data_IF_301741048431
#
_entry.id   IF_301741048431
#
_cell.length_a   1.000
_cell.length_b   1.000
_cell.length_c   1.000
_cell.angle_alpha   90.00
_cell.angle_beta   90.00
_cell.angle_gamma   90.00
#
_symmetry.space_group_name_H-M   'P 1'
#
loop_
_entity.id
_entity.type
_entity.pdbx_description
1 polymer ?
#
# COMPACT_ATOMS: atom_id res chain seq x y z
N UNK A 1 15.01 -4.17 14.75
CA UNK A 1 15.90 -3.35 13.09
C UNK A 1 14.78 -2.88 12.22
N UNK A 2 14.57 -0.91 12.14
CA UNK A 2 13.56 -1.07 11.02
C UNK A 2 13.88 -1.63 9.99
N UNK A 3 12.68 -2.06 9.78
CA UNK A 3 12.87 -2.97 8.68
C UNK A 3 12.05 -2.08 7.47
N UNK A 4 13.56 -2.38 6.23
CA UNK A 4 13.69 -1.37 5.36
C UNK A 4 13.35 -1.92 3.81
N UNK A 5 12.31 -1.90 2.93
CA UNK A 5 12.41 -1.82 2.07
C UNK A 5 13.42 -1.36 0.78
N UNK A 6 13.75 -2.32 0.41
CA UNK A 6 14.75 -1.68 -0.82
C UNK A 6 14.32 -2.24 -2.13
N UNK A 7 14.06 -1.36 -3.28
CA UNK A 7 13.44 -1.69 -4.56
C UNK A 7 14.51 -0.73 -5.39
N UNK A 8 14.51 -1.42 -6.79
CA UNK A 8 14.94 -0.24 -8.01
C UNK A 8 13.85 -0.31 -8.66
N UNK A 9 13.70 0.74 -9.30
CA UNK A 9 13.06 2.01 -10.03
C UNK A 9 13.99 2.70 -11.31
N UNK A 10 13.67 2.35 -12.60
CA UNK A 10 14.16 3.14 -13.52
C UNK A 10 15.56 3.07 -13.44
N UNK A 11 16.25 1.56 -12.64
CA UNK A 11 17.59 1.79 -12.64
C UNK A 11 18.93 2.92 -11.70
N UNK A 12 17.34 3.19 -10.35
CA UNK A 12 17.49 4.14 -9.05
C UNK A 12 17.40 3.11 -8.10
N UNK A 13 18.29 3.38 -7.11
CA UNK A 13 17.66 2.16 -6.27
C UNK A 13 17.26 3.51 -5.17
N UNK A 14 16.48 2.98 -4.00
CA UNK A 14 15.28 3.60 -3.54
C UNK A 14 15.50 2.58 -1.88
N UNK A 15 15.39 3.21 -0.81
CA UNK A 15 15.56 2.45 0.44
C UNK A 15 14.31 3.57 0.91
N UNK A 16 13.58 2.75 2.06
CA UNK A 16 12.05 3.12 2.24
C UNK A 16 11.76 2.74 3.71
N UNK A 17 12.01 3.51 4.52
CA UNK A 17 12.00 3.07 5.96
C UNK A 17 9.98 2.84 6.22
N UNK A 18 9.94 1.29 6.66
CA UNK A 18 8.75 1.07 7.22
C UNK A 18 8.45 1.43 8.70
N UNK A 19 9.31 2.13 9.21
CA UNK A 19 8.95 2.41 10.71
C UNK A 19 7.07 2.97 10.94
N UNK A 20 6.72 2.45 11.98
CA UNK A 20 5.29 2.81 11.84
C UNK A 20 4.44 1.90 11.16
N UNK A 21 4.29 1.76 10.16
CA UNK A 21 4.07 1.11 9.52
C UNK A 21 2.85 -0.13 9.81
N UNK A 22 1.99 -0.36 9.87
CA UNK A 22 1.35 -1.60 10.19
C UNK A 22 1.79 -3.21 9.94
N UNK A 23 1.71 -4.06 10.62
CA UNK A 23 2.76 -4.97 10.27
C UNK A 23 1.70 -6.16 9.08
N UNK A 24 0.53 -6.03 9.19
CA UNK A 24 -0.57 -6.62 7.87
C UNK A 24 0.13 -6.17 6.73
N UNK A 25 0.95 -4.80 6.58
CA UNK A 25 1.06 -3.94 5.34
C UNK A 25 2.46 -4.68 4.78
N UNK A 26 3.40 -5.35 5.79
CA UNK A 26 4.62 -5.75 5.67
C UNK A 26 4.14 -7.19 4.69
N UNK A 27 3.12 -7.70 4.57
CA UNK A 27 3.27 -8.95 4.19
C UNK A 27 2.63 -8.68 2.73
N UNK A 28 1.68 -6.86 2.64
CA UNK A 28 0.95 -6.84 1.12
C UNK A 28 2.24 -6.28 0.23
N UNK A 29 3.76 -5.78 1.16
CA UNK A 29 5.14 -5.30 0.11
C UNK A 29 6.01 -6.73 0.00
N UNK A 30 5.51 -7.74 0.57
CA UNK A 30 6.51 -8.95 0.39
C UNK A 30 7.11 -9.48 -1.12
N UNK A 31 5.92 -9.05 -2.09
CA UNK A 31 6.63 -9.67 -3.66
C UNK A 31 6.98 -8.22 -3.75
N UNK A 32 7.42 -6.87 -3.12
CA UNK A 32 8.22 -5.79 -3.71
C UNK A 32 9.93 -5.85 -3.08
N UNK A 33 9.78 -6.89 -2.57
CA UNK A 33 11.83 -7.52 -2.13
C UNK A 33 11.69 -8.36 -2.68
N UNK A 34 11.07 -9.29 -3.34
CA UNK A 34 11.13 -10.53 -3.80
C UNK A 34 12.14 -10.05 -5.41
N UNK A 35 11.20 -8.58 -5.95
CA UNK A 35 11.43 -8.17 -6.93
C UNK A 35 13.06 -7.66 -7.25
N UNK A 36 14.10 -7.63 -7.78
CA UNK A 36 15.59 -6.56 -8.14
C UNK A 36 14.98 -5.59 -9.28
N UNK A 37 13.95 -5.52 -9.71
CA UNK A 37 13.39 -4.24 -10.49
C UNK A 37 12.04 -3.81 -10.87
N UNK A 38 11.74 -2.58 -10.42
CA UNK A 38 10.26 -2.78 -10.34
C UNK A 38 9.66 -2.27 -11.90
N UNK A 39 8.54 -2.45 -12.79
CA UNK A 39 8.33 -1.94 -13.84
C UNK A 39 7.32 -0.77 -13.24
N UNK A 40 7.39 0.72 -13.80
CA UNK A 40 6.40 1.46 -13.16
C UNK A 40 4.97 1.26 -13.69
N UNK A 41 5.02 0.76 -15.22
CA UNK A 41 3.98 0.36 -15.30
C UNK A 41 2.79 -0.72 -13.90
N UNK A 42 3.40 -1.38 -13.37
CA UNK A 42 3.31 -2.62 -12.46
C UNK A 42 3.33 -1.57 -11.41
N UNK A 43 3.57 -0.73 -10.97
CA UNK A 43 3.78 -0.17 -9.89
C UNK A 43 2.48 1.29 -10.11
N UNK A 44 2.52 1.63 -11.06
CA UNK A 44 1.75 2.90 -11.42
C UNK A 44 -0.37 1.82 -11.07
N UNK A 45 -0.79 0.75 -11.75
CA UNK A 45 -1.34 -0.28 -11.67
C UNK A 45 -1.52 -0.21 -10.14
N UNK A 46 -0.60 -1.23 -9.56
CA UNK A 46 -1.18 -1.45 -7.97
C UNK A 46 -1.33 -0.54 -7.07
N UNK A 47 -0.41 0.83 -7.62
CA UNK A 47 -1.47 2.16 -6.81
C UNK A 47 -2.98 2.24 -7.35
N UNK A 48 -3.66 2.44 -8.45
CA UNK A 48 -4.84 2.76 -8.58
C UNK A 48 -5.61 1.74 -8.18
N UNK A 49 -4.89 0.02 -8.09
CA UNK A 49 -5.70 -1.10 -7.22
C UNK A 49 -6.13 -0.53 -5.82
N UNK A 50 -5.04 0.11 -5.09
CA UNK A 50 -5.01 0.58 -3.95
C UNK A 50 -5.72 1.73 -3.85
N UNK A 51 -5.75 2.72 -4.35
CA UNK A 51 -6.70 4.00 -4.67
C UNK A 51 -8.35 3.81 -4.49
N UNK A 52 -8.11 2.49 -5.58
CA UNK A 52 -9.58 1.94 -5.57
C UNK A 52 -10.29 1.12 -4.26
N UNK A 53 -9.59 0.37 -3.63
CA UNK A 53 -10.16 -0.66 -2.28
C UNK A 53 -9.92 0.52 -0.90
N UNK A 54 -9.71 1.67 -1.10
CA UNK A 54 -9.70 2.81 -0.14
C UNK A 54 -10.81 3.70 -0.51
N UNK A 55 -11.49 4.28 -1.54
CA UNK A 55 -12.41 4.85 -2.21
C UNK A 55 -13.82 3.55 -1.56
N UNK A 56 -13.67 2.23 -1.52
CA UNK A 56 -14.63 1.26 -1.48
C UNK A 56 -14.80 1.51 0.17
N UNK A 57 -13.77 1.21 0.84
CA UNK A 57 -13.53 1.41 2.44
C UNK A 57 -14.32 2.68 3.16
N UNK A 58 -13.72 3.74 2.40
CA UNK A 58 -14.68 5.16 2.69
C UNK A 58 -15.86 4.74 3.01
N UNK A 59 -16.50 4.46 1.55
CA UNK A 59 -17.80 4.59 1.16
C UNK A 59 -18.67 3.44 2.29
N UNK A 60 -18.21 2.43 2.58
CA UNK A 60 -18.30 1.78 3.46
C UNK A 60 -18.32 1.79 4.74
N UNK A 61 -17.09 3.05 5.79
CA UNK A 61 -17.34 3.48 6.87
C UNK A 61 -18.78 4.43 6.71
N UNK A 62 -18.65 5.04 5.60
CA UNK A 62 -19.89 6.40 5.72
C UNK A 62 -21.19 5.99 5.87
N UNK A 63 -21.51 4.69 5.01
CA UNK A 63 -22.66 3.49 5.70
C UNK A 63 -22.64 3.38 6.79
N UNK A 64 -21.75 2.75 7.50
CA UNK A 64 -21.68 2.56 9.00
C UNK A 64 -21.91 3.75 9.86
N UNK A 65 -21.56 4.74 9.75
CA UNK A 65 -21.65 6.06 10.47
C UNK A 65 -23.12 6.34 10.08
N UNK A 66 -23.59 6.84 9.21
CA UNK A 66 -24.68 6.89 8.95
C UNK A 66 -26.02 6.09 9.60
N UNK A 67 -25.72 5.08 9.51
CA UNK A 67 -26.56 3.90 10.86
C UNK A 67 -26.76 4.53 11.82
N UNK A 68 -24.86 4.97 12.59
CA UNK A 68 -25.58 4.55 13.69
C UNK A 68 -26.11 6.31 14.29
N UNK A 69 -25.77 7.43 13.36
CA UNK A 69 -26.44 8.98 13.78
C UNK A 69 -27.70 8.18 13.67
N UNK A 70 -28.69 7.46 13.27
CA UNK A 70 -29.70 6.76 12.88
C UNK A 70 -30.63 6.71 14.17
N UNK A 71 -29.47 6.23 14.71
CA UNK A 71 -29.82 5.27 16.58
C UNK A 71 -29.23 5.87 17.60
#
# INVERSE_FOLDING_TARGET
MPEKLSLSLLGKRYEISLEGVHPRTHKEFAWLSERSTLDVKELLKAYLEKCQECAEMQEALEKICDKLDQH
#
